data_IF_472497135458
#
_entry.id   IF_472497135458
#
_cell.length_a   1.000
_cell.length_b   1.000
_cell.length_c   1.000
_cell.angle_alpha   90.00
_cell.angle_beta   90.00
_cell.angle_gamma   90.00
#
_symmetry.space_group_name_H-M   'P 1'
#
loop_
_entity.id
_entity.type
_entity.pdbx_description
1 polymer ?
#
# COMPACT_ATOMS: atom_id res chain seq x y z
N UNK A 1 -7.19 -61.66 35.66
CA UNK A 1 -7.13 -60.47 35.59
C UNK A 1 -6.56 -59.98 34.13
N UNK A 2 -7.59 -59.05 33.19
CA UNK A 2 -7.16 -59.01 32.25
C UNK A 2 -6.54 -57.47 32.07
N UNK A 3 -5.25 -57.53 31.75
CA UNK A 3 -4.68 -56.33 31.47
C UNK A 3 -4.83 -55.83 29.90
N UNK A 4 -5.79 -54.08 30.45
CA UNK A 4 -6.54 -53.64 29.27
C UNK A 4 -4.82 -52.46 28.94
N UNK A 5 -4.60 -52.43 27.69
CA UNK A 5 -3.66 -52.14 27.14
C UNK A 5 -4.32 -50.58 26.12
N UNK A 6 -4.77 -49.39 26.89
CA UNK A 6 -4.98 -48.18 26.48
C UNK A 6 -3.85 -47.72 25.15
N UNK A 7 -3.98 -47.84 23.95
CA UNK A 7 -3.35 -47.17 23.02
C UNK A 7 -3.69 -45.70 22.76
N UNK A 8 -3.22 -45.07 22.84
CA UNK A 8 -3.17 -43.32 22.95
C UNK A 8 -2.90 -42.99 21.49
N UNK A 9 -4.27 -42.70 20.98
CA UNK A 9 -4.04 -42.42 19.57
C UNK A 9 -3.66 -40.67 19.45
N UNK A 10 -2.11 -40.60 19.12
CA UNK A 10 -1.70 -39.42 19.16
C UNK A 10 -2.37 -38.43 17.65
N UNK A 11 -3.39 -38.17 18.05
CA UNK A 11 -3.75 -36.89 16.39
C UNK A 11 -2.40 -35.83 16.20
N UNK A 12 -1.67 -36.31 15.26
CA UNK A 12 -0.57 -35.26 14.67
C UNK A 12 -1.41 -34.26 13.74
N UNK A 13 -2.36 -33.66 14.19
CA UNK A 13 -2.94 -32.55 13.60
C UNK A 13 -1.52 -31.28 12.90
N UNK A 14 -1.35 -31.73 11.38
CA UNK A 14 -0.75 -31.13 10.82
C UNK A 14 -0.21 -29.26 10.88
N UNK A 15 0.47 -28.26 11.52
CA UNK A 15 0.04 -27.34 11.50
C UNK A 15 0.74 -26.76 10.12
N UNK A 16 0.09 -26.74 9.91
CA UNK A 16 -0.17 -25.16 8.60
C UNK A 16 0.48 -24.26 8.52
N UNK A 17 1.71 -24.00 8.19
CA UNK A 17 2.75 -22.95 8.47
C UNK A 17 1.66 -21.85 7.69
N UNK A 18 0.88 -20.98 8.66
CA UNK A 18 1.04 -19.53 7.84
C UNK A 18 1.60 -18.61 7.03
N UNK A 19 2.08 -18.95 6.16
CA UNK A 19 2.98 -17.92 5.85
C UNK A 19 1.74 -16.89 5.38
N UNK A 20 2.59 -15.79 6.69
CA UNK A 20 2.00 -14.51 6.06
C UNK A 20 3.21 -14.11 5.42
N UNK A 21 2.69 -13.61 4.29
CA UNK A 21 3.06 -12.81 3.31
C UNK A 21 2.98 -11.09 3.59
N UNK A 22 4.34 -10.95 4.35
CA UNK A 22 4.64 -9.22 4.78
C UNK A 22 4.18 -8.50 3.35
N UNK A 23 3.01 -7.77 4.18
CA UNK A 23 2.25 -6.46 3.11
C UNK A 23 3.74 -5.59 2.83
N UNK A 24 3.65 -5.10 1.83
CA UNK A 24 4.64 -4.23 0.94
C UNK A 24 3.99 -2.97 0.17
N UNK A 25 4.50 -1.45 0.71
CA UNK A 25 3.98 -0.74 -0.74
C UNK A 25 4.42 -1.09 -2.41
N UNK A 26 3.82 -0.42 -3.14
CA UNK A 26 3.97 -0.26 -4.27
C UNK A 26 3.34 1.31 -4.80
N UNK A 27 3.77 1.40 -6.01
CA UNK A 27 2.87 2.88 -7.03
C UNK A 27 2.52 2.22 -7.97
N UNK A 28 1.29 2.42 -8.74
CA UNK A 28 1.10 2.30 -10.24
C UNK A 28 2.03 3.15 -11.41
N UNK A 29 2.14 2.34 -12.49
CA UNK A 29 3.61 3.05 -13.31
C UNK A 29 3.18 4.06 -14.11
N UNK A 30 1.73 3.73 -14.49
CA UNK A 30 1.02 4.00 -15.57
C UNK A 30 0.03 4.95 -15.50
N UNK A 31 -0.52 6.03 -16.33
CA UNK A 31 -1.95 6.87 -16.10
C UNK A 31 -2.96 5.60 -15.98
N UNK A 32 -2.84 4.75 -16.63
CA UNK A 32 -3.98 3.84 -16.78
C UNK A 32 -3.44 2.26 -16.28
N UNK A 33 -4.42 2.27 -15.30
CA UNK A 33 -3.57 0.69 -14.62
C UNK A 33 -5.09 -0.18 -14.47
N UNK A 34 -5.56 -1.43 -14.99
CA UNK A 34 -6.41 -2.10 -14.85
C UNK A 34 -6.35 -2.97 -13.20
N UNK A 35 -7.19 -3.18 -12.44
CA UNK A 35 -7.49 -3.73 -11.45
C UNK A 35 -8.28 -4.90 -11.85
N UNK A 36 -7.97 -6.39 -11.88
CA UNK A 36 -8.50 -7.43 -12.07
C UNK A 36 -9.36 -7.81 -11.03
N UNK A 37 -10.02 -9.14 -10.84
CA UNK A 37 -10.82 -9.55 -10.09
C UNK A 37 -9.87 -10.77 -9.72
N UNK A 38 -9.22 -11.82 -10.15
CA UNK A 38 -8.23 -12.45 -10.17
C UNK A 38 -6.88 -12.30 -11.04
N UNK A 39 -5.73 -13.46 -10.35
CA UNK A 39 -4.43 -13.13 -11.20
C UNK A 39 -4.22 -13.88 -12.72
N UNK A 40 -4.90 -13.18 -13.40
CA UNK A 40 -4.69 -13.53 -14.77
C UNK A 40 -5.54 -12.69 -15.77
N UNK A 41 -4.95 -12.25 -17.22
CA UNK A 41 -5.31 -11.35 -17.69
C UNK A 41 -7.12 -11.68 -18.47
N UNK A 42 -7.56 -13.77 -18.21
CA UNK A 42 -8.50 -13.72 -18.22
C UNK A 42 -9.71 -13.46 -17.23
N UNK A 43 -9.34 -13.00 -16.44
CA UNK A 43 -10.20 -12.10 -15.32
C UNK A 43 -10.86 -10.71 -15.48
N UNK A 44 -12.31 -10.22 -15.06
CA UNK A 44 -12.99 -9.20 -15.51
C UNK A 44 -12.05 -8.27 -14.99
N UNK A 45 -12.00 -7.08 -15.67
CA UNK A 45 -11.57 -5.73 -14.47
C UNK A 45 -12.49 -5.06 -14.18
N UNK A 46 -11.85 -4.91 -12.81
CA UNK A 46 -12.85 -4.03 -11.81
C UNK A 46 -13.11 -2.61 -11.77
N UNK A 47 -11.63 -2.44 -12.09
CA UNK A 47 -11.96 -0.98 -11.68
C UNK A 47 -10.42 -0.34 -12.79
N UNK A 48 -10.54 0.31 -13.59
CA UNK A 48 -9.64 1.24 -14.41
C UNK A 48 -8.67 2.50 -13.48
N UNK A 49 -7.92 1.97 -12.45
CA UNK A 49 -7.26 3.18 -12.15
C UNK A 49 -6.38 4.29 -13.37
N UNK A 50 -6.71 5.86 -13.18
CA UNK A 50 -6.39 6.71 -14.03
C UNK A 50 -5.32 8.08 -13.57
N UNK A 51 -4.30 6.91 -12.27
CA UNK A 51 -3.58 8.29 -11.79
C UNK A 51 -2.22 7.34 -11.60
N UNK A 52 -1.60 8.34 -12.12
CA UNK A 52 0.25 7.48 -12.27
C UNK A 52 0.41 8.03 -10.57
N UNK A 53 1.70 6.67 -10.05
CA UNK A 53 2.06 6.85 -9.08
C UNK A 53 1.17 6.63 -7.35
N UNK A 54 0.12 6.40 -7.91
CA UNK A 54 -1.10 6.03 -7.04
C UNK A 54 -0.28 5.03 -6.04
N UNK A 55 -0.51 4.89 -5.06
CA UNK A 55 -0.03 3.94 -3.98
C UNK A 55 -0.76 3.09 -3.46
N UNK A 56 -0.17 2.20 -3.27
CA UNK A 56 -0.99 0.72 -3.23
C UNK A 56 0.00 -0.41 -2.28
N UNK A 57 -0.91 -1.01 -1.54
CA UNK A 57 -0.43 -2.20 -0.29
C UNK A 57 -0.56 -3.59 -1.33
N UNK A 58 0.66 -4.07 -1.28
CA UNK A 58 0.47 -5.27 -1.77
C UNK A 58 0.11 -6.41 -0.52
N UNK A 59 -0.40 -7.35 -1.12
CA UNK A 59 -0.89 -7.93 -0.25
C UNK A 59 -0.95 -9.80 -0.13
N UNK A 60 -0.99 -9.90 -1.21
CA UNK A 60 -0.61 -11.54 -1.42
C UNK A 60 0.05 -11.32 -3.42
N UNK A 61 0.38 -12.40 -4.02
CA UNK A 61 1.28 -13.05 -4.89
C UNK A 61 0.49 -14.52 -5.43
N UNK A 62 0.86 -13.85 -6.86
CA UNK A 62 0.44 -15.52 -7.62
C UNK A 62 1.22 -15.23 -9.07
N UNK A 63 2.32 -15.75 -9.45
CA UNK A 63 2.94 -15.55 -10.55
C UNK A 63 3.23 -14.34 -10.82
N UNK A 64 3.07 -13.48 -11.69
CA UNK A 64 3.56 -12.21 -12.59
C UNK A 64 2.06 -11.15 -11.82
N UNK A 65 1.27 -11.71 -11.61
CA UNK A 65 0.08 -10.90 -10.55
C UNK A 65 0.32 -10.52 -8.75
N UNK A 66 -0.30 -9.37 -8.08
CA UNK A 66 0.01 -9.16 -7.09
C UNK A 66 -1.43 -8.68 -6.95
N UNK A 67 -2.16 -9.24 -5.47
CA UNK A 67 -3.43 -8.94 -5.09
C UNK A 67 -2.62 -7.64 -4.63
N UNK A 68 -3.59 -6.29 -4.63
CA UNK A 68 -3.56 -5.18 -3.74
C UNK A 68 -4.65 -4.57 -3.19
N UNK A 69 -4.35 -3.79 -2.40
CA UNK A 69 -5.17 -3.07 -1.47
C UNK A 69 -4.96 -1.34 -1.78
N UNK A 70 -5.98 -0.44 -2.32
CA UNK A 70 -6.06 0.84 -2.33
C UNK A 70 -6.05 1.66 -0.94
N UNK A 71 -5.84 2.92 -1.04
CA UNK A 71 -6.25 3.75 -0.05
C UNK A 71 -8.19 3.35 0.33
N UNK A 72 -8.81 3.44 -0.42
CA UNK A 72 -10.08 3.26 -0.14
C UNK A 72 -10.62 1.83 -0.35
N UNK A 73 -10.01 0.77 0.26
CA UNK A 73 -10.02 -0.61 0.46
C UNK A 73 -10.59 -1.54 -0.41
N UNK A 74 -10.72 -0.83 -2.07
CA UNK A 74 -10.50 -1.72 -3.01
C UNK A 74 -9.47 -2.43 -3.23
N UNK A 75 -9.80 -3.87 -3.54
CA UNK A 75 -8.81 -5.10 -3.73
C UNK A 75 -9.35 -6.03 -5.00
N UNK A 76 -7.94 -6.70 -5.47
CA UNK A 76 -7.90 -7.21 -6.55
C UNK A 76 -6.58 -7.19 -7.33
N UNK A 77 -6.47 -7.48 -8.34
CA UNK A 77 -4.97 -8.18 -9.04
C UNK A 77 -4.73 -7.39 -10.34
N UNK A 78 -3.42 -6.65 -10.02
CA UNK A 78 -2.40 -6.41 -11.22
C UNK A 78 -1.17 -6.85 -11.67
N UNK A 79 -1.14 -6.77 -12.63
CA UNK A 79 0.10 -7.32 -13.06
C UNK A 79 1.41 -6.30 -12.91
N UNK A 80 2.35 -7.13 -12.68
CA UNK A 80 4.07 -6.55 -12.21
C UNK A 80 4.16 -5.91 -12.61
N UNK A 81 4.45 -5.20 -14.21
CA UNK A 81 4.77 -4.46 -15.08
C UNK A 81 3.81 -3.40 -14.95
N UNK A 82 3.17 -3.33 -14.28
CA UNK A 82 2.00 -1.70 -13.69
C UNK A 82 2.57 -1.73 -12.82
N UNK A 83 3.39 -1.88 -12.00
CA UNK A 83 3.92 -1.60 -10.59
C UNK A 83 5.32 -0.66 -10.80
N UNK A 84 5.51 0.28 -9.61
CA UNK A 84 6.39 1.15 -9.96
C UNK A 84 7.11 0.68 -8.17
N UNK A 85 7.88 1.22 -7.53
CA UNK A 85 9.06 1.39 -6.58
C UNK A 85 8.75 2.40 -6.56
N UNK A 86 8.28 3.74 -7.49
CA UNK A 86 8.51 5.39 -6.82
C UNK A 86 8.00 5.99 -6.18
N UNK A 87 8.65 6.32 -4.99
CA UNK A 87 7.89 6.62 -3.80
C UNK A 87 6.51 7.66 -3.83
N UNK A 88 5.75 7.56 -3.61
CA UNK A 88 4.44 8.28 -3.63
C UNK A 88 3.22 8.41 -2.26
N UNK A 89 2.84 9.10 -1.88
CA UNK A 89 1.84 8.69 -0.54
C UNK A 89 0.01 9.62 -1.24
N UNK A 90 -0.55 9.36 -0.52
CA UNK A 90 -2.01 10.09 -0.54
C UNK A 90 -2.22 10.36 0.55
N UNK A 91 -2.78 11.48 1.03
CA UNK A 91 -3.41 12.27 1.90
C UNK A 91 -4.04 11.61 2.82
N UNK A 92 -4.84 11.27 4.17
CA UNK A 92 -5.63 10.55 4.86
C UNK A 92 -6.03 11.44 5.77
N UNK A 93 -5.56 12.58 5.92
CA UNK A 93 -6.22 13.51 6.49
C UNK A 93 -7.26 14.18 5.93
N UNK A 94 -8.16 14.87 6.46
CA UNK A 94 -9.07 15.85 5.89
C UNK A 94 -8.84 17.16 5.10
N UNK A 95 -7.71 17.56 6.12
CA UNK A 95 -6.82 18.99 5.77
C UNK A 95 -5.46 18.56 6.29
N UNK A 96 -4.50 18.55 5.59
CA UNK A 96 -2.47 18.33 5.68
C UNK A 96 -2.08 19.29 5.60
N UNK A 97 -1.27 20.06 6.88
CA UNK A 97 -0.35 21.42 6.43
C UNK A 97 0.68 21.24 5.71
N UNK A 98 1.35 21.68 4.83
CA UNK A 98 2.67 21.78 4.32
C UNK A 98 3.20 22.63 4.85
N UNK A 99 4.38 22.30 5.38
CA UNK A 99 5.53 23.03 6.10
C UNK A 99 7.04 23.47 5.06
N UNK A 100 7.28 24.66 5.26
CA UNK A 100 8.86 24.94 4.54
C UNK A 100 9.99 23.96 5.39
N UNK A 101 10.06 23.55 6.39
CA UNK A 101 11.09 22.70 6.69
C UNK A 101 9.86 21.68 7.98
N UNK A 102 10.80 20.75 8.22
CA UNK A 102 10.36 19.07 8.77
C UNK A 102 10.33 19.83 10.09
N UNK A 103 9.59 20.97 10.32
CA UNK A 103 8.82 21.22 11.95
C UNK A 103 7.31 22.11 11.85
N UNK A 104 6.69 22.11 12.96
CA UNK A 104 5.32 22.82 13.00
C UNK A 104 5.81 24.74 13.65
N UNK A 105 7.05 25.12 13.22
CA UNK A 105 7.43 26.04 13.32
C UNK A 105 7.80 26.89 12.45
N UNK A 106 7.97 26.20 10.83
CA UNK A 106 8.25 26.77 10.17
C UNK A 106 6.79 27.55 9.17
N UNK A 107 7.17 28.06 8.28
CA UNK A 107 5.51 28.89 7.39
C UNK A 107 5.14 27.81 6.65
N UNK A 108 3.74 27.44 6.52
CA UNK A 108 2.76 26.87 5.75
C UNK A 108 3.24 27.19 4.68
N UNK A 109 3.28 26.46 3.69
CA UNK A 109 3.02 26.69 2.60
C UNK A 109 1.44 26.42 1.89
N UNK A 110 1.18 24.82 1.46
CA UNK A 110 -0.03 24.68 1.43
C UNK A 110 -0.79 23.83 2.46
N UNK A 111 -2.29 23.95 1.99
CA UNK A 111 -3.17 23.09 2.72
C UNK A 111 -3.57 22.07 1.75
N UNK A 112 -3.52 20.62 2.15
CA UNK A 112 -3.51 19.53 1.11
C UNK A 112 -5.07 19.15 1.48
N UNK A 113 -6.07 18.57 1.18
CA UNK A 113 -6.83 17.74 0.84
C UNK A 113 -7.12 16.11 1.27
N UNK A 114 -7.52 15.56 2.17
CA UNK A 114 -7.75 14.32 1.59
C UNK A 114 -7.88 13.75 0.26
N UNK A 115 -6.74 12.56 -0.18
CA UNK A 115 -6.85 12.20 -1.40
C UNK A 115 -5.84 12.89 -2.38
N UNK A 116 -5.28 13.88 -1.76
CA UNK A 116 -4.04 14.30 -2.72
C UNK A 116 -3.27 13.39 -2.46
N UNK A 117 -2.53 13.29 -4.05
CA UNK A 117 -1.19 12.59 -4.24
C UNK A 117 0.36 13.33 -4.09
N UNK A 118 1.35 12.82 -3.77
CA UNK A 118 1.97 13.43 -3.37
C UNK A 118 3.17 12.17 -3.87
N UNK A 119 4.19 13.16 -4.11
CA UNK A 119 5.34 12.33 -4.87
C UNK A 119 6.47 12.47 -3.58
N UNK A 120 7.15 10.95 -3.05
CA UNK A 120 8.25 11.63 -1.88
C UNK A 120 9.73 11.78 -2.55
N UNK A 121 10.13 13.23 -1.71
CA UNK A 121 11.76 13.21 -2.09
C UNK A 121 12.29 12.33 -1.30
N UNK A 122 12.18 12.82 0.25
CA UNK A 122 12.55 11.77 1.58
C UNK A 122 11.81 12.41 2.65
N UNK A 123 12.41 11.35 3.62
CA UNK A 123 11.87 11.36 4.82
C UNK A 123 12.66 11.17 5.92
N UNK A 124 12.59 11.72 6.75
CA UNK A 124 13.49 12.12 7.90
C UNK A 124 12.26 12.24 9.15
N UNK A 125 12.63 11.19 10.23
CA UNK A 125 12.26 11.24 11.36
C UNK A 125 10.15 11.11 11.04
N UNK A 126 9.79 11.77 11.49
CA UNK A 126 8.29 12.11 11.66
C UNK A 126 7.62 12.85 10.22
N UNK A 127 8.43 13.13 9.43
CA UNK A 127 8.32 14.28 8.05
C UNK A 127 8.70 13.49 7.33
N UNK A 128 8.22 14.11 5.81
CA UNK A 128 8.60 13.78 4.31
C UNK A 128 8.59 14.90 3.44
N UNK A 129 10.08 15.18 2.82
CA UNK A 129 9.48 16.17 2.09
C UNK A 129 9.12 15.89 0.47
N UNK A 130 8.14 16.50 0.73
CA UNK A 130 6.95 16.42 -0.78
C UNK A 130 7.13 17.25 -2.04
N UNK A 131 6.24 16.37 -3.00
CA UNK A 131 5.61 17.61 -4.41
C UNK A 131 4.88 17.20 -4.51
N UNK A 132 3.71 18.17 -4.76
CA UNK A 132 2.48 18.24 -5.64
C UNK A 132 2.13 19.35 -6.32
N UNK A 133 2.07 19.29 -7.51
CA UNK A 133 1.31 19.90 -8.38
C UNK A 133 2.95 21.01 -8.72
N UNK A 134 2.57 22.51 -8.45
CA UNK A 134 3.95 23.26 -8.21
C UNK A 134 4.33 23.49 -6.80
N UNK A 135 4.05 23.02 -5.77
CA UNK A 135 3.94 23.16 -4.41
C UNK A 135 5.04 22.15 -4.11
N UNK A 136 6.17 22.26 -3.19
CA UNK A 136 7.18 21.66 -2.63
C UNK A 136 7.36 21.86 -1.26
N UNK A 137 7.30 20.92 0.26
CA UNK A 137 7.52 21.14 1.30
C UNK A 137 7.29 20.02 1.96
N UNK A 138 7.00 20.12 3.36
CA UNK A 138 7.07 19.06 4.49
C UNK A 138 6.07 18.71 4.65
N UNK A 139 5.55 17.20 4.77
CA UNK A 139 4.52 16.47 5.59
C UNK A 139 4.50 15.92 6.35
N UNK A 140 4.07 15.82 7.60
CA UNK A 140 3.89 14.84 8.36
C UNK A 140 3.60 13.46 8.33
N UNK A 141 4.37 12.38 8.47
CA UNK A 141 3.89 10.92 8.17
C UNK A 141 2.68 10.37 8.56
N UNK A 142 2.35 10.71 9.64
CA UNK A 142 1.22 10.31 10.34
C UNK A 142 -0.31 10.85 9.41
N UNK A 143 -0.02 11.66 8.49
CA UNK A 143 -1.26 12.20 7.55
C UNK A 143 -1.22 11.66 6.23
N UNK A 144 -0.12 10.76 5.97
CA UNK A 144 0.30 10.01 4.59
C UNK A 144 0.12 8.45 4.72
N UNK A 145 0.09 7.96 3.14
CA UNK A 145 -0.65 6.22 3.21
C UNK A 145 0.15 6.44 1.91
N UNK A 146 0.91 5.61 1.86
CA UNK A 146 1.93 4.61 0.94
C UNK A 146 3.28 4.14 0.89
N UNK A 147 4.34 4.29 -0.22
CA UNK A 147 5.11 4.21 -0.19
C UNK A 147 6.17 5.47 0.08
N UNK A 148 6.36 5.50 1.44
CA UNK A 148 7.39 6.61 2.00
C UNK A 148 8.96 6.31 1.56
#
# INVERSE_FOLDING_TARGET
>A
MPIIFVFLLFLFIPFKDVYSNDEYFRTLRNDKVNLRQGPSFDYPIKIFYKKKFLPVLIQDSSENFRKIRDHENNTGWVHISQLSKKKAAIVIEEQLIMFSSATLYSNPVAKLKEGRLVTIRKCKNDWCKVETGEYKGWLKKSGLWGLL
#
